data_IF_610655222502
#
_entry.id   IF_610655222502
#
_cell.length_a   1.000
_cell.length_b   1.000
_cell.length_c   1.000
_cell.angle_alpha   90.00
_cell.angle_beta   90.00
_cell.angle_gamma   90.00
#
_symmetry.space_group_name_H-M   'P 1'
#
loop_
_entity.id
_entity.type
_entity.pdbx_description
1 polymer ?
#
# COMPACT_ATOMS: atom_id res chain seq x y z
N UNK A 1 4.32 -18.35 -15.57
CA UNK A 1 5.05 -18.47 -16.77
C UNK A 1 6.31 -18.65 -15.70
N UNK A 2 7.24 -19.13 -16.37
CA UNK A 2 8.37 -19.59 -16.36
C UNK A 2 9.30 -18.67 -16.90
N UNK A 3 10.16 -17.51 -16.55
CA UNK A 3 11.19 -17.05 -16.61
C UNK A 3 12.49 -17.15 -16.19
N UNK A 4 12.64 -17.61 -15.06
CA UNK A 4 13.85 -17.40 -14.56
C UNK A 4 14.19 -19.18 -13.75
N UNK A 5 15.12 -20.08 -13.59
CA UNK A 5 15.96 -20.41 -13.20
C UNK A 5 16.71 -20.32 -12.42
N UNK A 6 16.44 -20.71 -10.63
CA UNK A 6 16.77 -20.25 -9.60
C UNK A 6 17.80 -21.04 -9.18
N UNK A 7 19.39 -21.43 -9.13
CA UNK A 7 19.82 -22.64 -8.95
C UNK A 7 20.39 -22.33 -7.29
N UNK A 8 20.52 -23.57 -6.93
CA UNK A 8 20.89 -23.89 -5.18
C UNK A 8 21.90 -24.77 -5.19
N UNK A 9 22.40 -24.85 -4.66
CA UNK A 9 23.56 -25.74 -3.70
C UNK A 9 22.42 -26.52 -2.90
N UNK A 10 23.14 -27.71 -2.04
CA UNK A 10 22.68 -28.55 -1.05
C UNK A 10 21.73 -28.28 -0.10
N UNK A 11 22.74 -27.40 0.58
CA UNK A 11 22.24 -26.56 1.84
C UNK A 11 20.93 -25.31 1.15
N UNK A 12 20.30 -25.34 0.37
CA UNK A 12 19.40 -24.10 -0.44
C UNK A 12 19.90 -22.74 -0.85
N UNK A 13 21.25 -22.63 -0.60
CA UNK A 13 21.53 -20.93 -0.71
C UNK A 13 21.09 -20.80 -1.98
N UNK A 14 21.26 -19.72 -2.42
CA UNK A 14 20.88 -19.06 -3.95
C UNK A 14 22.21 -18.42 -4.56
N UNK A 15 22.65 -19.48 -5.50
CA UNK A 15 24.12 -19.56 -6.00
C UNK A 15 24.29 -19.12 -7.30
N UNK A 16 23.06 -18.93 -8.15
CA UNK A 16 22.64 -18.41 -9.39
C UNK A 16 21.48 -18.34 -9.93
N UNK A 17 21.06 -18.23 -11.09
CA UNK A 17 20.15 -18.17 -12.05
C UNK A 17 20.29 -18.57 -13.62
N UNK A 18 19.51 -18.87 -14.38
CA UNK A 18 19.64 -19.22 -15.20
C UNK A 18 17.88 -18.71 -15.81
N UNK A 19 18.18 -17.81 -17.39
CA UNK A 19 17.21 -17.32 -17.91
C UNK A 19 16.39 -18.86 -19.13
N UNK A 20 15.55 -18.58 -18.95
CA UNK A 20 14.84 -19.75 -19.96
C UNK A 20 15.07 -19.60 -21.33
N UNK A 21 15.34 -18.38 -21.55
CA UNK A 21 16.03 -18.37 -23.10
C UNK A 21 17.93 -18.95 -23.49
N UNK A 22 18.87 -18.94 -22.14
CA UNK A 22 19.82 -19.27 -21.96
C UNK A 22 19.72 -20.26 -22.22
N UNK A 23 18.64 -21.10 -21.25
CA UNK A 23 18.59 -22.68 -21.33
C UNK A 23 18.08 -23.32 -22.58
N UNK A 24 17.13 -22.83 -23.32
CA UNK A 24 16.35 -23.10 -24.40
C UNK A 24 17.45 -22.95 -25.57
N UNK A 25 18.61 -22.29 -25.52
CA UNK A 25 19.50 -21.86 -26.21
C UNK A 25 21.02 -22.76 -26.41
N UNK A 26 20.69 -23.20 -25.16
CA UNK A 26 21.97 -24.00 -24.65
C UNK A 26 22.29 -25.35 -25.23
N UNK A 27 23.10 -26.14 -25.15
CA UNK A 27 23.69 -27.53 -26.32
C UNK A 27 23.28 -28.15 -24.89
N UNK A 28 22.67 -29.16 -25.56
CA UNK A 28 22.13 -30.21 -24.59
C UNK A 28 23.56 -30.93 -23.81
N UNK A 29 24.61 -31.10 -24.01
CA UNK A 29 25.71 -31.37 -23.02
C UNK A 29 26.26 -30.19 -22.07
N UNK A 30 25.41 -29.35 -22.17
CA UNK A 30 26.29 -27.61 -21.18
C UNK A 30 25.67 -27.78 -20.08
N UNK A 31 26.96 -27.84 -18.93
CA UNK A 31 26.66 -27.70 -17.36
C UNK A 31 25.97 -26.45 -16.76
N UNK A 32 25.10 -26.96 -16.04
CA UNK A 32 24.16 -25.34 -15.10
C UNK A 32 25.34 -24.48 -14.46
N UNK A 33 26.80 -24.94 -13.99
CA UNK A 33 27.51 -24.11 -14.11
C UNK A 33 28.03 -23.15 -14.53
N UNK A 34 28.12 -23.73 -16.25
CA UNK A 34 28.38 -22.76 -17.65
C UNK A 34 27.67 -21.70 -17.59
N UNK A 35 26.42 -22.02 -17.67
CA UNK A 35 24.64 -21.13 -17.93
C UNK A 35 24.35 -20.48 -16.96
N UNK A 36 24.67 -20.38 -15.63
CA UNK A 36 24.43 -19.72 -14.59
C UNK A 36 24.71 -18.48 -14.39
N UNK A 37 24.21 -17.96 -14.17
CA UNK A 37 24.29 -16.24 -13.57
C UNK A 37 24.51 -15.98 -12.57
N UNK A 38 25.28 -15.55 -11.71
CA UNK A 38 25.84 -16.02 -10.24
C UNK A 38 25.62 -14.15 -9.78
N UNK A 39 25.53 -13.77 -10.37
CA UNK A 39 25.50 -11.82 -9.65
C UNK A 39 23.84 -11.80 -9.66
N UNK A 40 23.30 -12.74 -8.52
CA UNK A 40 21.96 -12.93 -8.49
C UNK A 40 20.91 -11.48 -7.60
N UNK A 41 20.39 -10.61 -8.36
CA UNK A 41 19.46 -9.01 -7.37
C UNK A 41 18.91 -10.30 -6.68
N UNK A 42 18.71 -10.34 -5.46
CA UNK A 42 17.56 -10.73 -4.25
C UNK A 42 17.20 -9.84 -3.65
N UNK A 43 16.31 -10.00 -2.68
CA UNK A 43 15.59 -9.33 -1.47
C UNK A 43 15.48 -10.48 -0.80
N UNK A 44 15.74 -9.90 0.54
CA UNK A 44 15.65 -10.79 2.12
C UNK A 44 14.15 -10.41 2.66
N UNK A 45 13.82 -11.40 3.08
CA UNK A 45 12.89 -11.88 3.78
C UNK A 45 11.97 -10.98 5.10
N UNK A 46 12.91 -9.93 5.24
CA UNK A 46 12.87 -8.91 6.59
C UNK A 46 12.55 -7.37 5.79
N UNK A 47 12.95 -7.44 4.17
CA UNK A 47 12.80 -5.79 3.59
C UNK A 47 11.64 -5.30 3.50
N UNK A 48 11.20 -4.55 3.66
CA UNK A 48 10.16 -3.44 3.37
C UNK A 48 9.40 -4.04 2.04
N UNK A 49 8.55 -4.06 1.79
CA UNK A 49 7.52 -3.77 0.65
C UNK A 49 8.07 -3.04 -0.37
N UNK A 50 8.21 -1.61 0.05
CA UNK A 50 8.15 -0.64 -1.19
C UNK A 50 9.73 -0.93 -1.78
N UNK A 51 10.91 -1.77 -1.41
CA UNK A 51 11.92 -1.46 -1.42
C UNK A 51 11.68 -2.42 -2.80
N UNK A 52 11.14 -3.64 -2.14
CA UNK A 52 10.98 -4.87 -3.27
C UNK A 52 10.62 -4.42 -4.09
N UNK A 53 9.02 -3.74 -4.30
CA UNK A 53 8.61 -2.63 -5.65
C UNK A 53 9.38 -1.97 -6.16
N UNK A 54 10.20 -1.28 -5.41
CA UNK A 54 11.25 -0.38 -6.06
C UNK A 54 12.27 -1.05 -7.07
N UNK A 55 12.90 -2.45 -6.59
CA UNK A 55 13.88 -3.12 -7.04
C UNK A 55 13.36 -4.02 -8.23
N UNK A 56 12.14 -4.33 -8.58
CA UNK A 56 11.41 -5.18 -9.43
C UNK A 56 11.06 -3.63 -10.45
N UNK A 57 10.77 -2.74 -10.43
CA UNK A 57 10.71 -1.76 -10.98
C UNK A 57 11.94 -0.98 -11.85
N UNK A 58 12.94 -1.07 -10.77
CA UNK A 58 14.09 -0.81 -11.62
C UNK A 58 14.87 -1.32 -12.63
N UNK A 59 14.67 -3.05 -12.08
CA UNK A 59 15.34 -3.71 -13.10
C UNK A 59 14.42 -4.52 -14.17
N UNK A 60 13.10 -3.92 -14.14
CA UNK A 60 12.27 -4.63 -15.16
C UNK A 60 12.14 -5.82 -14.67
N UNK A 61 12.71 -6.98 -13.72
CA UNK A 61 12.11 -7.80 -13.06
C UNK A 61 10.73 -8.56 -13.04
N UNK A 62 10.63 -9.87 -14.15
CA UNK A 62 9.14 -10.51 -13.99
C UNK A 62 9.37 -10.84 -12.80
N UNK A 63 10.31 -11.47 -12.17
CA UNK A 63 10.22 -12.09 -10.75
C UNK A 63 11.84 -12.20 -10.01
N UNK A 64 11.69 -11.78 -8.93
CA UNK A 64 13.11 -11.54 -8.10
C UNK A 64 12.67 -12.47 -7.15
N UNK A 65 13.85 -12.81 -6.22
CA UNK A 65 14.08 -14.17 -5.29
C UNK A 65 14.02 -13.80 -3.68
N UNK A 66 13.51 -14.31 -2.91
CA UNK A 66 13.77 -13.88 -1.46
C UNK A 66 14.38 -14.96 -1.03
N UNK A 67 15.26 -14.74 -0.31
CA UNK A 67 16.00 -15.25 0.70
C UNK A 67 15.81 -14.75 1.66
N UNK A 68 16.87 -15.77 3.18
CA UNK A 68 16.36 -15.85 4.69
C UNK A 68 17.67 -14.97 4.80
N UNK A 69 18.27 -15.03 5.92
CA UNK A 69 19.25 -14.51 6.66
C UNK A 69 20.81 -15.51 6.09
N UNK A 70 20.89 -16.43 5.89
CA UNK A 70 21.64 -17.60 5.41
C UNK A 70 21.66 -17.49 4.08
N UNK A 71 21.32 -16.61 3.32
CA UNK A 71 20.88 -16.83 1.39
C UNK A 71 20.37 -18.22 1.03
N UNK A 72 19.28 -18.86 2.31
CA UNK A 72 18.85 -19.70 1.75
C UNK A 72 17.65 -19.40 0.83
N UNK A 73 17.24 -19.90 -0.61
CA UNK A 73 15.81 -19.55 -1.07
C UNK A 73 14.38 -19.52 -0.57
N UNK A 74 13.82 -18.87 0.08
CA UNK A 74 12.09 -18.97 0.67
C UNK A 74 11.20 -18.60 -0.08
N UNK A 75 11.36 -18.00 -1.44
CA UNK A 75 10.14 -18.25 -2.20
C UNK A 75 10.69 -17.04 -3.09
N UNK A 76 9.66 -16.93 -4.22
CA UNK A 76 10.02 -15.47 -5.19
C UNK A 76 8.82 -14.73 -5.30
N UNK A 77 8.93 -13.06 -5.46
CA UNK A 77 7.74 -11.96 -5.43
C UNK A 77 7.95 -12.11 -6.86
N UNK A 78 6.71 -11.90 -7.53
CA UNK A 78 6.32 -11.39 -8.92
C UNK A 78 5.66 -10.23 -9.37
N UNK A 79 5.66 -9.86 -10.68
CA UNK A 79 5.34 -8.47 -11.02
C UNK A 79 3.88 -8.34 -10.85
N UNK A 80 3.42 -9.42 -10.85
CA UNK A 80 1.84 -9.35 -10.63
C UNK A 80 1.43 -8.72 -9.43
N UNK A 81 2.35 -9.86 -8.34
CA UNK A 81 1.93 -9.49 -6.86
C UNK A 81 2.30 -8.30 -6.27
N UNK A 82 3.71 -7.79 -6.85
CA UNK A 82 3.95 -6.25 -6.48
C UNK A 82 2.38 -5.30 -7.35
N UNK A 83 1.77 -5.18 -8.16
CA UNK A 83 0.98 -4.41 -8.68
C UNK A 83 -0.60 -4.64 -8.05
N UNK A 84 -0.84 -6.25 -7.64
CA UNK A 84 -1.52 -5.88 -6.86
C UNK A 84 -1.44 -5.14 -5.30
N UNK A 85 0.01 -5.48 -4.83
CA UNK A 85 0.31 -4.75 -3.33
C UNK A 85 0.23 -3.12 -3.72
N UNK A 86 0.82 -2.63 -4.81
CA UNK A 86 0.27 -1.42 -5.30
C UNK A 86 -1.27 -1.06 -5.43
N UNK A 87 -1.81 -1.93 -5.97
CA UNK A 87 -2.94 -1.42 -6.06
C UNK A 87 -4.07 -1.39 -4.18
N UNK A 88 -3.79 -2.08 -3.42
CA UNK A 88 -4.32 -2.34 -2.47
C UNK A 88 -3.76 -1.06 -1.62
N UNK A 89 -2.44 -0.90 -1.52
CA UNK A 89 -2.33 0.45 -1.16
C UNK A 89 -2.70 1.84 -1.45
N UNK A 90 -3.03 2.19 -2.72
CA UNK A 90 -4.13 3.09 -3.20
C UNK A 90 -5.24 3.40 -3.12
N UNK A 91 -5.72 2.08 -2.92
CA UNK A 91 -7.02 1.88 -2.20
C UNK A 91 -7.47 2.33 -0.96
N UNK A 92 -6.50 1.60 -0.08
CA UNK A 92 -6.63 1.86 1.04
C UNK A 92 -5.94 4.00 1.56
N UNK A 93 -4.93 3.99 0.84
CA UNK A 93 -4.82 5.49 0.93
C UNK A 93 -6.41 6.90 0.38
N UNK A 94 -7.04 6.05 -0.59
CA UNK A 94 -8.00 6.39 -1.44
C UNK A 94 -9.09 6.26 0.05
N UNK A 95 -9.27 5.53 0.51
CA UNK A 95 -10.40 4.98 1.55
C UNK A 95 -9.82 5.58 2.91
N UNK A 96 -8.79 5.79 3.19
CA UNK A 96 -8.57 6.78 4.53
C UNK A 96 -8.33 8.25 3.96
N UNK A 97 -8.66 8.90 2.79
CA UNK A 97 -8.51 10.33 2.13
C UNK A 97 -10.19 11.03 2.66
N UNK A 98 -11.11 9.30 2.47
CA UNK A 98 -12.29 9.95 2.54
C UNK A 98 -13.12 9.40 3.83
N UNK A 99 -11.55 9.28 5.23
CA UNK A 99 -11.98 9.07 6.22
C UNK A 99 -12.95 7.47 6.75
N UNK A 100 -12.28 6.93 5.69
CA UNK A 100 -12.84 5.68 6.02
C UNK A 100 -11.68 4.54 6.13
N UNK A 101 -11.94 3.84 7.61
CA UNK A 101 -11.27 2.99 7.89
C UNK A 101 -10.93 1.94 6.51
N UNK A 102 -9.52 1.40 6.62
CA UNK A 102 -9.38 0.37 5.22
C UNK A 102 -10.03 -0.78 5.15
N UNK A 103 -10.94 -1.36 4.31
CA UNK A 103 -12.07 -2.55 4.57
C UNK A 103 -11.12 -3.88 4.95
N UNK A 104 -9.46 -4.02 4.10
CA UNK A 104 -8.72 -5.26 4.32
C UNK A 104 -9.54 -5.92 3.09
N UNK A 105 -10.59 -6.10 2.53
CA UNK A 105 -11.14 -7.09 1.75
C UNK A 105 -12.01 -5.97 0.77
N UNK A 106 -12.35 -6.90 -0.74
CA UNK A 106 -12.77 -6.24 -1.53
C UNK A 106 -14.34 -5.26 -1.42
N UNK A 107 -14.78 -4.52 -1.91
CA UNK A 107 -15.59 -3.98 -1.68
C UNK A 107 -17.28 -4.81 -1.50
N UNK A 108 -16.74 -5.54 -2.63
CA UNK A 108 -17.87 -6.35 -2.84
C UNK A 108 -17.92 -7.57 -1.92
N UNK A 109 -16.98 -7.97 -1.20
CA UNK A 109 -17.12 -9.44 -0.57
C UNK A 109 -17.03 -8.38 1.31
N UNK A 110 -16.83 -7.47 1.26
CA UNK A 110 -16.75 -6.93 3.02
C UNK A 110 -18.77 -7.01 3.25
N UNK A 111 -18.80 -7.51 4.48
CA UNK A 111 -19.51 -7.93 4.98
C UNK A 111 -20.54 -5.97 5.12
N UNK A 112 -22.31 -6.17 5.00
CA UNK A 112 -22.74 -5.37 5.23
C UNK A 112 -22.76 -4.82 7.08
N UNK A 113 -22.68 -5.34 7.56
CA UNK A 113 -22.98 -5.15 9.10
C UNK A 113 -21.34 -4.26 9.36
N UNK A 114 -20.06 -5.23 8.71
CA UNK A 114 -18.63 -4.11 9.17
C UNK A 114 -18.82 -3.20 8.61
N UNK A 115 -19.06 -2.98 7.21
CA UNK A 115 -18.98 -1.17 6.54
C UNK A 115 -20.44 -0.47 7.50
N UNK A 116 -21.24 -0.88 7.77
CA UNK A 116 -22.05 0.10 8.98
C UNK A 116 -21.31 0.27 9.93
N UNK A 117 -21.12 -0.81 10.43
CA UNK A 117 -20.38 -0.47 11.93
C UNK A 117 -19.11 0.33 11.81
N UNK A 118 -18.26 0.12 11.05
CA UNK A 118 -16.92 1.45 10.80
C UNK A 118 -17.41 2.63 10.49
N UNK A 119 -18.38 2.90 9.41
CA UNK A 119 -18.56 4.09 9.37
C UNK A 119 -19.64 4.70 10.08
N UNK A 120 -20.64 3.92 10.85
CA UNK A 120 -21.38 4.55 11.71
C UNK A 120 -20.77 5.10 12.92
N UNK A 121 -19.62 4.26 13.59
CA UNK A 121 -18.91 4.87 14.76
C UNK A 121 -18.49 6.54 13.99
N UNK A 122 -17.52 6.73 12.81
CA UNK A 122 -16.91 8.06 12.76
C UNK A 122 -18.72 9.09 12.39
N UNK A 123 -19.91 8.68 11.95
CA UNK A 123 -20.73 9.30 11.74
C UNK A 123 -21.23 9.89 13.23
N UNK A 124 -21.40 8.63 13.68
CA UNK A 124 -22.02 9.01 15.23
C UNK A 124 -21.23 10.16 16.08
N UNK A 125 -19.66 9.99 16.21
CA UNK A 125 -18.64 10.90 16.57
C UNK A 125 -19.39 12.83 15.76
N UNK A 126 -19.39 12.33 15.03
CA UNK A 126 -18.91 13.63 13.94
C UNK A 126 -21.32 14.62 14.04
N UNK A 127 -21.89 13.52 14.43
CA UNK A 127 -23.71 13.93 14.73
C UNK A 127 -22.99 14.60 16.08
N UNK A 128 -22.50 14.06 17.25
CA UNK A 128 -22.31 14.37 18.54
C UNK A 128 -21.84 15.70 18.52
N UNK A 129 -20.61 15.69 17.72
CA UNK A 129 -20.38 17.26 17.87
C UNK A 129 -20.83 18.11 17.17
N UNK A 130 -22.17 17.90 16.15
CA UNK A 130 -22.40 18.64 15.75
C UNK A 130 -23.86 19.09 16.28
N UNK A 131 -24.23 18.31 17.44
CA UNK A 131 -25.26 18.57 18.27
C UNK A 131 -25.17 19.36 19.59
N UNK A 132 -23.74 19.24 20.16
CA UNK A 132 -22.49 20.30 21.34
C UNK A 132 -22.93 21.56 20.41
N UNK A 133 -22.41 21.81 19.12
CA UNK A 133 -22.57 22.46 18.42
C UNK A 133 -23.91 23.54 18.06
N UNK A 134 -24.85 22.65 18.05
CA UNK A 134 -26.45 23.60 18.01
C UNK A 134 -26.59 23.40 19.59
N UNK A 135 -26.81 23.07 20.51
CA UNK A 135 -27.04 23.51 22.06
C UNK A 135 -25.96 24.59 22.09
N UNK A 136 -25.18 24.96 21.62
CA UNK A 136 -23.89 26.13 21.96
C UNK A 136 -24.62 27.52 21.52
N UNK A 137 -24.98 27.39 20.15
CA UNK A 137 -25.68 28.11 19.29
C UNK A 137 -27.54 28.41 19.91
N UNK A 138 -28.12 27.35 19.84
CA UNK A 138 -29.17 27.71 20.82
C UNK A 138 -29.39 28.56 22.05
N UNK A 139 -27.74 28.52 22.99
CA UNK A 139 -27.79 29.44 24.22
C UNK A 139 -27.61 30.73 23.64
N UNK A 140 -27.05 30.79 22.73
CA UNK A 140 -26.27 32.09 22.60
C UNK A 140 -26.96 33.16 21.79
N UNK A 141 -27.14 33.85 22.96
CA UNK A 141 -27.57 35.62 23.08
C UNK A 141 -27.02 36.86 22.48
N UNK A 142 -26.58 36.86 21.16
CA UNK A 142 -25.71 37.66 20.68
C UNK A 142 -26.66 38.67 20.08
N UNK A 143 -26.29 40.19 20.28
CA UNK A 143 -27.42 41.20 20.20
C UNK A 143 -26.79 41.24 18.29
N UNK A 144 -25.93 40.70 17.64
CA UNK A 144 -25.78 40.69 16.24
C UNK A 144 -26.45 39.44 15.08
N UNK A 145 -27.57 39.19 15.76
CA UNK A 145 -28.27 37.87 14.71
C UNK A 145 -27.86 37.47 13.54
N UNK A 146 -27.64 38.88 12.43
CA UNK A 146 -26.74 38.77 11.01
C UNK A 146 -25.34 37.88 11.31
N UNK A 147 -24.64 37.50 12.11
CA UNK A 147 -23.59 36.42 12.70
C UNK A 147 -23.91 34.98 12.56
N UNK A 148 -25.31 34.48 12.80
CA UNK A 148 -25.57 33.26 12.63
C UNK A 148 -25.88 32.86 10.93
N UNK A 149 -26.18 33.80 10.10
CA UNK A 149 -26.25 33.24 8.77
C UNK A 149 -24.52 33.01 8.03
N UNK A 150 -23.35 33.31 8.63
CA UNK A 150 -22.41 33.20 8.23
C UNK A 150 -21.67 31.90 9.18
N UNK A 151 -22.85 31.57 9.86
CA UNK A 151 -21.94 29.71 10.42
C UNK A 151 -21.52 28.54 9.39
N UNK A 152 -22.81 28.49 8.33
CA UNK A 152 -22.56 27.77 7.66
C UNK A 152 -21.27 27.63 6.18
N UNK A 153 -20.82 28.83 5.96
CA UNK A 153 -19.60 29.23 5.25
C UNK A 153 -18.10 28.96 6.17
N UNK A 154 -18.46 29.09 7.53
CA UNK A 154 -17.25 29.17 8.06
C UNK A 154 -17.18 27.46 8.71
N UNK A 155 -18.33 26.86 8.89
CA UNK A 155 -18.38 24.87 9.01
C UNK A 155 -17.82 24.66 7.43
N UNK A 156 -18.15 25.11 6.50
CA UNK A 156 -18.46 24.78 4.87
C UNK A 156 -16.55 24.82 4.67
N UNK A 157 -16.09 26.37 5.09
CA UNK A 157 -14.01 26.69 5.16
C UNK A 157 -13.71 25.57 5.97
N UNK A 158 -13.81 25.38 6.91
CA UNK A 158 -13.36 24.75 7.93
C UNK A 158 -13.29 23.22 7.49
N UNK A 159 -14.19 22.47 6.97
CA UNK A 159 -14.20 21.17 6.80
C UNK A 159 -13.49 20.68 5.38
N UNK A 160 -13.46 22.21 4.29
CA UNK A 160 -12.98 21.56 3.10
C UNK A 160 -11.34 21.84 3.22
N UNK A 161 -10.60 22.84 4.08
CA UNK A 161 -9.53 22.91 4.44
C UNK A 161 -8.68 21.92 5.23
N UNK A 162 -9.39 21.54 6.01
CA UNK A 162 -9.52 20.30 7.00
C UNK A 162 -9.29 19.19 5.76
N UNK A 163 -10.05 18.69 4.82
CA UNK A 163 -10.11 17.47 4.16
C UNK A 163 -8.91 17.64 3.15
N UNK A 164 -8.61 18.78 2.73
CA UNK A 164 -7.30 19.26 1.92
C UNK A 164 -6.27 18.88 2.69
N UNK A 165 -5.88 19.24 3.92
CA UNK A 165 -4.61 19.33 4.30
C UNK A 165 -4.55 17.89 4.86
N UNK A 166 -5.64 16.95 5.19
CA UNK A 166 -5.48 15.31 5.79
C UNK A 166 -5.10 14.70 4.44
N UNK A 167 -5.53 15.39 3.01
CA UNK A 167 -5.17 14.51 1.95
C UNK A 167 -3.98 14.73 1.61
N UNK A 168 -3.46 16.05 1.77
CA UNK A 168 -1.80 16.45 1.46
C UNK A 168 -0.93 15.82 2.31
N UNK A 169 -1.58 15.64 3.67
CA UNK A 169 -0.40 15.04 4.33
C UNK A 169 -0.65 13.15 4.44
N UNK A 170 -1.48 12.50 3.99
CA UNK A 170 -2.00 11.46 4.11
C UNK A 170 -1.12 11.12 2.29
N UNK A 171 -0.91 11.82 1.25
CA UNK A 171 -0.35 11.67 0.08
C UNK A 171 1.17 11.69 0.25
N UNK A 172 1.88 13.01 1.15
CA UNK A 172 2.76 12.83 1.36
C UNK A 172 3.77 11.75 2.69
N UNK A 173 2.77 10.90 2.89
CA UNK A 173 3.74 10.20 3.81
C UNK A 173 3.33 8.85 3.33
N UNK A 174 2.42 8.46 2.40
CA UNK A 174 2.34 7.40 1.91
C UNK A 174 3.53 7.36 0.30
N UNK A 175 3.86 8.30 -0.71
CA UNK A 175 5.19 9.10 -1.19
C UNK A 175 6.60 9.15 -0.21
N UNK A 176 6.06 8.79 0.40
CA UNK A 176 7.53 8.92 1.54
C UNK A 176 8.19 10.12 1.01
N UNK A 177 7.82 11.45 0.87
CA UNK A 177 8.31 12.56 1.06
C UNK A 177 8.13 13.07 2.21
N UNK A 178 7.25 13.02 3.44
CA UNK A 178 7.66 12.94 4.86
C UNK A 178 7.77 11.58 5.47
N UNK A 179 8.99 11.65 6.33
CA UNK A 179 9.17 10.68 7.43
C UNK A 179 8.58 11.28 8.60
N UNK A 180 7.93 10.57 9.64
CA UNK A 180 7.71 10.68 10.83
C UNK A 180 9.01 10.74 11.66
#
# INVERSE_FOLDING_TARGET
>A
SIYYIYVLDAERHLVGFISLRDLILAKPTALVSDLMQRDVIRVRMDEPQDKVVEQLARFDFIAIPVVDDQNRLVGIVTHDDVLDAVRQDATDEAQMSAAIAPLGEGYLEAGIASMTWKRGVWLAILFATAAVTAMVLANWKSPHTWLVAFIPLVIASGGNSGNQSATLVITALSTGDCRL
#
